data_IF_390589065965
#
_entry.id   IF_390589065965
#
_cell.length_a   1.000
_cell.length_b   1.000
_cell.length_c   1.000
_cell.angle_alpha   90.00
_cell.angle_beta   90.00
_cell.angle_gamma   90.00
#
_symmetry.space_group_name_H-M   'P 1'
#
loop_
_entity.id
_entity.type
_entity.pdbx_description
1 polymer ?
#
# COMPACT_ATOMS: atom_id res chain seq x y z
N UNK A 1 19.21 -6.66 -9.06
CA UNK A 1 19.71 -5.65 -7.64
C UNK A 1 19.89 -5.49 -6.78
N UNK A 2 21.24 -6.46 -6.22
CA UNK A 2 21.16 -6.84 -4.88
C UNK A 2 22.80 -6.83 -4.54
N UNK A 3 23.46 -5.77 -4.79
CA UNK A 3 25.03 -5.47 -4.87
C UNK A 3 25.29 -4.02 -3.68
N UNK A 4 24.05 -3.61 -3.85
CA UNK A 4 24.71 -2.05 -2.96
C UNK A 4 23.90 -1.83 -1.87
N UNK A 5 23.32 -2.69 -1.29
CA UNK A 5 23.16 -2.88 0.34
C UNK A 5 24.56 -3.41 0.97
N UNK A 6 25.28 -4.01 0.66
CA UNK A 6 26.61 -4.74 1.52
C UNK A 6 27.74 -3.44 1.59
N UNK A 7 27.88 -2.21 0.73
CA UNK A 7 28.66 -1.56 0.79
C UNK A 7 28.25 -0.15 1.83
N UNK A 8 26.83 0.08 1.80
CA UNK A 8 26.10 0.89 2.81
C UNK A 8 26.23 0.24 4.09
N UNK A 9 26.15 -1.35 4.21
CA UNK A 9 26.37 -1.61 5.78
C UNK A 9 28.29 -1.45 6.04
N UNK A 10 29.03 -1.38 5.22
CA UNK A 10 30.59 -1.67 6.18
C UNK A 10 30.76 -0.06 6.30
N UNK A 11 30.78 0.48 5.51
CA UNK A 11 30.76 2.23 5.38
C UNK A 11 30.10 2.87 6.95
N UNK A 12 28.54 1.91 7.04
CA UNK A 12 28.06 2.52 8.62
C UNK A 12 28.89 1.72 9.52
N UNK A 13 28.88 0.46 9.52
CA UNK A 13 30.16 -0.25 10.58
C UNK A 13 31.61 0.58 10.51
N UNK A 14 32.08 0.67 9.66
CA UNK A 14 33.38 1.79 9.60
C UNK A 14 33.92 3.61 10.16
N UNK A 15 32.06 3.36 10.25
CA UNK A 15 31.97 5.07 10.59
C UNK A 15 31.75 5.05 12.64
N UNK A 16 30.53 4.05 12.54
CA UNK A 16 30.88 3.84 14.10
C UNK A 16 31.78 3.00 14.64
N UNK A 17 32.34 2.79 14.45
CA UNK A 17 33.55 2.14 14.90
C UNK A 17 34.91 3.58 15.05
N UNK A 18 34.56 4.33 14.28
CA UNK A 18 35.57 5.75 14.04
C UNK A 18 35.23 6.40 15.50
N UNK A 19 34.15 6.61 15.33
CA UNK A 19 33.44 7.57 16.32
C UNK A 19 33.58 7.09 17.87
N UNK A 20 33.85 5.49 18.04
CA UNK A 20 33.74 5.12 19.64
C UNK A 20 35.15 5.53 19.90
N UNK A 21 36.19 5.63 19.50
CA UNK A 21 37.68 6.34 19.68
C UNK A 21 37.60 7.41 19.90
N UNK A 22 36.98 8.52 19.73
CA UNK A 22 37.07 9.80 19.96
C UNK A 22 35.72 10.87 21.34
N UNK A 23 36.54 10.49 22.09
CA UNK A 23 36.04 11.30 23.26
C UNK A 23 36.32 12.68 23.52
N UNK A 24 35.27 13.21 23.61
CA UNK A 24 34.44 14.02 25.09
C UNK A 24 33.06 14.32 24.60
N UNK A 25 32.20 13.75 23.36
CA UNK A 25 30.91 13.96 23.11
C UNK A 25 30.06 13.10 23.19
N UNK A 26 30.43 11.72 24.51
CA UNK A 26 29.56 10.66 24.20
C UNK A 26 27.88 10.88 24.21
N UNK A 27 27.64 11.88 25.01
CA UNK A 27 25.85 12.54 25.22
C UNK A 27 25.10 12.67 23.45
N UNK A 28 26.00 13.58 22.92
CA UNK A 28 25.90 14.18 21.91
C UNK A 28 25.51 12.76 21.15
N UNK A 29 26.84 12.16 20.91
CA UNK A 29 26.85 10.74 20.09
C UNK A 29 25.57 10.12 20.15
N UNK A 30 25.30 9.93 21.65
CA UNK A 30 24.02 9.00 22.00
C UNK A 30 22.89 9.69 21.37
N UNK A 31 22.25 11.27 21.25
CA UNK A 31 21.47 11.45 20.83
C UNK A 31 21.45 11.33 19.50
N UNK A 32 22.36 11.46 18.44
CA UNK A 32 22.61 11.28 17.13
C UNK A 32 21.95 10.05 16.76
N UNK A 33 22.61 9.13 17.50
CA UNK A 33 22.71 7.41 17.59
C UNK A 33 20.83 6.99 17.55
N UNK A 34 20.21 7.94 18.84
CA UNK A 34 18.92 7.96 18.38
C UNK A 34 18.11 8.05 17.51
N UNK A 35 18.34 9.29 17.31
CA UNK A 35 17.87 10.26 15.88
C UNK A 35 18.46 9.40 14.49
N UNK A 36 19.20 9.00 14.25
CA UNK A 36 19.51 7.95 13.18
C UNK A 36 18.65 6.94 13.08
N UNK A 37 18.67 6.15 14.49
CA UNK A 37 17.44 4.92 14.57
C UNK A 37 16.46 5.52 14.48
N UNK A 38 15.89 6.31 15.04
CA UNK A 38 14.46 6.78 14.40
C UNK A 38 14.19 7.11 12.42
N UNK A 39 15.05 7.99 12.56
CA UNK A 39 14.97 7.95 10.98
C UNK A 39 15.02 6.64 10.11
N UNK A 40 15.66 5.42 10.24
CA UNK A 40 16.21 4.12 9.93
C UNK A 40 15.17 3.95 9.94
N UNK A 41 14.17 3.63 10.95
CA UNK A 41 13.01 3.26 11.31
C UNK A 41 11.75 3.45 10.55
N UNK A 42 11.93 4.95 10.52
CA UNK A 42 10.97 5.63 9.68
C UNK A 42 11.31 5.48 7.84
N UNK A 43 12.30 5.09 7.78
CA UNK A 43 12.69 5.02 6.47
C UNK A 43 12.73 3.74 5.71
N UNK A 44 13.13 2.89 6.84
CA UNK A 44 12.86 1.08 6.54
C UNK A 44 11.34 1.23 6.73
N UNK A 45 10.03 1.75 7.46
CA UNK A 45 8.90 1.81 7.52
C UNK A 45 8.39 1.93 5.67
N UNK A 46 9.03 3.18 5.26
CA UNK A 46 8.73 4.05 3.88
C UNK A 46 8.88 3.11 2.81
N UNK A 47 10.14 2.48 2.98
CA UNK A 47 10.50 1.42 1.82
C UNK A 47 9.81 0.44 2.12
N UNK A 48 9.22 -0.41 2.79
CA UNK A 48 8.57 -1.63 2.99
C UNK A 48 7.09 -1.31 2.73
N UNK A 49 6.52 0.14 3.02
CA UNK A 49 5.68 0.46 2.33
C UNK A 49 5.96 0.65 0.64
N UNK A 50 6.77 1.19 -0.01
CA UNK A 50 6.95 1.69 -1.02
C UNK A 50 7.21 0.60 -2.00
N UNK A 51 8.03 -0.68 -1.31
CA UNK A 51 8.05 -2.40 -1.75
C UNK A 51 7.16 -2.70 -2.20
N UNK A 52 6.06 -2.74 -1.48
CA UNK A 52 4.07 -3.34 -1.51
C UNK A 52 3.82 -3.23 -2.95
N UNK A 53 4.02 -4.73 -3.84
CA UNK A 53 4.15 -4.94 -5.24
C UNK A 53 2.55 -5.18 -5.01
N UNK A 54 1.55 -5.28 -6.15
CA UNK A 54 0.30 -5.58 -5.68
C UNK A 54 0.12 -6.57 -6.95
N UNK A 55 0.02 -8.04 -6.55
CA UNK A 55 -0.21 -8.65 -7.68
C UNK A 55 -1.51 -9.36 -7.79
N UNK A 56 -2.01 -9.28 -9.54
CA UNK A 56 -3.40 -9.74 -9.22
C UNK A 56 -3.21 -10.62 -9.88
N UNK A 57 -3.91 -12.17 -9.68
CA UNK A 57 -4.22 -13.69 -10.18
C UNK A 57 -5.27 -13.79 -10.55
N UNK A 58 -5.67 -15.06 -11.68
CA UNK A 58 -6.79 -15.59 -11.92
C UNK A 58 -7.88 -16.35 -10.78
N UNK A 59 -6.94 -16.61 -9.24
CA UNK A 59 -7.19 -17.20 -7.86
C UNK A 59 -7.77 -15.98 -7.06
N UNK A 60 -6.75 -15.08 -7.17
CA UNK A 60 -7.05 -13.81 -5.64
C UNK A 60 -6.51 -12.81 -5.97
N UNK A 61 -6.10 -11.74 -5.40
CA UNK A 61 -4.76 -10.70 -4.76
C UNK A 61 -3.91 -11.21 -4.20
N UNK A 62 -3.04 -10.76 -4.17
CA UNK A 62 -1.41 -10.53 -3.55
C UNK A 62 -1.16 -9.22 -3.43
N UNK A 63 -1.22 -8.85 -2.10
CA UNK A 63 -0.41 -7.92 -1.43
C UNK A 63 1.42 -8.07 -1.37
N UNK A 64 2.17 -8.32 -2.05
CA UNK A 64 3.60 -9.17 -1.60
C UNK A 64 4.33 -7.36 -1.08
N UNK A 65 4.45 -7.91 0.55
CA UNK A 65 5.74 -6.61 1.31
C UNK A 65 5.33 -7.37 2.71
N UNK A 66 6.16 -6.94 3.60
CA UNK A 66 6.21 -7.22 4.93
C UNK A 66 4.93 -7.17 5.58
N UNK A 67 3.80 -7.08 5.55
CA UNK A 67 3.06 -6.77 6.04
C UNK A 67 1.79 -7.21 4.38
N UNK A 68 2.28 -8.30 3.92
CA UNK A 68 1.67 -8.60 3.08
C UNK A 68 0.31 -9.43 2.93
N UNK A 69 -0.81 -9.84 2.60
CA UNK A 69 -1.78 -10.18 2.74
C UNK A 69 -2.17 -10.89 1.30
N UNK A 70 -2.91 -12.30 1.29
CA UNK A 70 -3.62 -13.15 0.16
C UNK A 70 -4.59 -13.30 0.51
N UNK A 71 -5.80 -12.48 -0.53
CA UNK A 71 -7.00 -12.84 -0.09
C UNK A 71 -7.55 -13.62 -1.70
N UNK A 72 -7.77 -14.76 -1.55
CA UNK A 72 -8.30 -15.52 -2.72
C UNK A 72 -10.02 -15.11 -2.78
N UNK A 73 -10.04 -14.89 -4.45
CA UNK A 73 -10.97 -14.72 -5.05
C UNK A 73 -12.19 -15.33 -4.43
N UNK A 74 -12.33 -16.80 -3.41
CA UNK A 74 -13.54 -16.97 -3.00
C UNK A 74 -14.11 -16.76 -1.67
N UNK A 75 -12.95 -16.29 -1.37
CA UNK A 75 -13.12 -16.02 0.18
C UNK A 75 -13.21 -14.45 0.16
N UNK A 76 -13.48 -13.88 -0.52
CA UNK A 76 -13.80 -12.33 -0.52
C UNK A 76 -15.01 -12.34 -0.22
N UNK A 77 -15.70 -11.79 0.81
CA UNK A 77 -16.72 -11.54 1.36
C UNK A 77 -16.84 -10.01 1.46
N UNK A 78 -15.88 -8.93 0.90
CA UNK A 78 -16.37 -7.24 0.82
C UNK A 78 -15.41 -6.69 0.34
N UNK A 79 -16.07 -5.61 -0.61
CA UNK A 79 -14.73 -4.70 -1.55
C UNK A 79 -15.69 -3.80 -1.04
N UNK A 80 -15.15 -3.07 -0.68
CA UNK A 80 -15.19 -0.97 -0.24
C UNK A 80 -14.18 -0.40 -1.78
N UNK A 81 -14.29 0.51 -1.93
CA UNK A 81 -14.22 1.35 -2.47
C UNK A 81 -14.02 2.85 -2.11
N UNK A 82 -13.43 3.79 -1.21
CA UNK A 82 -13.50 5.08 -0.07
C UNK A 82 -12.97 6.58 -0.91
N UNK A 83 -13.21 7.19 -1.53
CA UNK A 83 -13.29 8.68 -1.95
C UNK A 83 -12.44 9.38 -0.98
N UNK A 84 -11.55 10.07 -0.89
CA UNK A 84 -11.06 11.19 0.30
C UNK A 84 -10.97 12.18 -0.78
N UNK A 85 -12.07 13.22 -0.43
CA UNK A 85 -11.29 15.01 -1.22
C UNK A 85 -10.99 15.99 -0.02
N UNK A 86 -10.18 16.53 -0.19
CA UNK A 86 -9.66 17.44 0.70
C UNK A 86 -10.84 18.62 0.56
N UNK A 87 -10.77 19.35 -0.70
CA UNK A 87 -12.11 20.27 -1.25
C UNK A 87 -12.90 19.79 -1.78
N UNK A 88 -13.80 20.76 -1.72
CA UNK A 88 -15.08 20.95 -1.91
C UNK A 88 -15.42 20.57 -3.50
N UNK A 89 -14.54 21.19 -4.40
CA UNK A 89 -14.86 20.79 -5.93
C UNK A 89 -14.67 19.69 -6.27
N UNK A 90 -14.09 18.34 -5.25
CA UNK A 90 -13.81 16.79 -5.53
C UNK A 90 -12.68 16.96 -6.76
N UNK A 91 -12.00 17.92 -6.83
CA UNK A 91 -10.69 18.02 -7.59
C UNK A 91 -9.29 17.21 -6.64
N UNK A 92 -9.04 16.32 -7.22
CA UNK A 92 -7.42 16.22 -6.61
C UNK A 92 -7.64 15.23 -5.42
N UNK A 93 -8.84 14.39 -5.20
CA UNK A 93 -9.12 13.59 -4.04
C UNK A 93 -8.29 12.14 -4.32
N UNK A 94 -8.08 11.25 -3.43
CA UNK A 94 -7.41 9.95 -3.32
C UNK A 94 -8.73 9.13 -3.35
N UNK A 95 -8.21 7.94 -4.31
CA UNK A 95 -9.08 6.96 -3.34
C UNK A 95 -8.66 5.29 -3.20
N UNK A 96 -9.26 5.15 -2.17
CA UNK A 96 -8.79 3.72 -1.38
C UNK A 96 -9.72 2.15 -1.18
N UNK A 97 -8.79 0.97 -2.33
CA UNK A 97 -9.85 0.41 -2.32
C UNK A 97 -9.53 -1.15 -1.21
N UNK A 98 -10.48 -0.81 -0.44
CA UNK A 98 -10.48 -2.07 0.53
C UNK A 98 -11.28 -3.33 0.61
N UNK A 99 -10.56 -4.35 0.17
CA UNK A 99 -10.56 -5.92 0.16
C UNK A 99 -10.71 -6.70 1.75
N UNK A 100 -11.59 -7.78 1.50
CA UNK A 100 -11.55 -8.43 2.95
C UNK A 100 -12.15 -9.62 2.98
N UNK A 101 -11.48 -10.42 3.38
CA UNK A 101 -12.13 -11.98 3.42
C UNK A 101 -12.27 -12.14 5.26
N UNK A 102 -12.68 -13.49 5.49
CA UNK A 102 -13.40 -13.45 7.50
C UNK A 102 -11.92 -13.03 8.32
N UNK A 103 -11.05 -13.31 7.86
CA UNK A 103 -9.47 -12.76 8.58
C UNK A 103 -8.85 -11.89 8.14
N UNK A 104 -8.74 -11.08 7.22
CA UNK A 104 -7.42 -10.48 6.52
C UNK A 104 -8.51 -9.21 5.79
N UNK A 105 -7.47 -8.22 5.68
CA UNK A 105 -7.84 -6.69 4.75
C UNK A 105 -6.39 -6.52 4.37
N UNK A 106 -6.98 -6.03 2.59
CA UNK A 106 -5.96 -5.75 2.06
C UNK A 106 -6.55 -4.28 1.47
N UNK A 107 -5.28 -3.16 1.86
CA UNK A 107 -5.88 -1.96 1.43
C UNK A 107 -4.62 -1.66 0.27
N UNK A 108 -5.33 -0.79 -0.71
CA UNK A 108 -4.62 -0.23 -2.19
C UNK A 108 -5.07 1.47 -1.86
N UNK A 109 -4.45 1.71 -1.99
CA UNK A 109 -4.16 3.44 -2.48
C UNK A 109 -4.54 3.69 -4.38
N UNK A 110 -4.58 4.15 -4.00
CA UNK A 110 -4.78 4.99 -5.80
C UNK A 110 -3.52 5.83 -6.31
N UNK A 111 -2.33 5.60 -5.42
CA UNK A 111 -1.12 6.25 -5.41
C UNK A 111 -0.23 5.33 -6.60
N UNK A 112 -1.14 3.95 -6.04
CA UNK A 112 -0.28 2.63 -7.08
C UNK A 112 -0.40 2.30 -8.27
N UNK A 113 0.61 2.32 -9.09
CA UNK A 113 0.82 2.23 -10.96
C UNK A 113 -0.76 0.81 -11.07
N UNK A 114 -1.32 1.54 -12.36
CA UNK A 114 -2.69 0.46 -12.67
C UNK A 114 -3.68 0.06 -11.27
N UNK A 115 -4.00 1.08 -10.74
CA UNK A 115 -4.60 1.04 -9.45
C UNK A 115 -6.40 0.72 -10.06
N UNK A 116 -6.49 1.40 -11.08
CA UNK A 116 -8.07 1.46 -12.00
C UNK A 116 -8.31 0.17 -12.19
N UNK A 117 -7.50 -0.46 -12.91
CA UNK A 117 -7.28 -1.91 -13.73
C UNK A 117 -7.21 -2.56 -12.62
N UNK A 118 -6.59 -2.72 -10.98
CA UNK A 118 -7.20 -3.43 -9.81
C UNK A 118 -8.43 -3.86 -9.58
N UNK A 119 -8.75 -2.04 -9.38
CA UNK A 119 -10.24 -2.00 -8.87
C UNK A 119 -11.25 -2.74 -9.91
N UNK A 120 -10.92 -1.84 -11.22
CA UNK A 120 -11.96 -3.03 -11.98
C UNK A 120 -11.78 -4.49 -11.96
N UNK A 121 -10.69 -5.02 -12.00
CA UNK A 121 -10.80 -6.47 -11.99
C UNK A 121 -11.46 -7.34 -10.42
N UNK A 122 -11.05 -6.65 -9.66
CA UNK A 122 -11.58 -6.84 -8.39
C UNK A 122 -13.14 -6.01 -8.36
N UNK A 123 -13.48 -5.14 -8.80
CA UNK A 123 -15.03 -5.00 -9.12
C UNK A 123 -15.82 -5.80 -9.35
N UNK A 124 -15.36 -6.68 -10.97
CA UNK A 124 -15.66 -7.56 -11.62
C UNK A 124 -15.65 -9.41 -10.69
N UNK A 125 -15.05 -9.63 -10.33
CA UNK A 125 -14.70 -10.85 -9.29
C UNK A 125 -15.71 -10.43 -7.90
N UNK A 126 -15.54 -9.53 -7.53
CA UNK A 126 -16.83 -9.09 -6.46
C UNK A 126 -18.74 -9.33 -7.13
N UNK A 127 -18.49 -8.87 -8.29
CA UNK A 127 -19.77 -8.87 -8.62
C UNK A 127 -20.43 -10.39 -9.34
N UNK A 128 -19.30 -11.16 -9.65
CA UNK A 128 -19.56 -12.79 -10.43
C UNK A 128 -19.77 -13.54 -8.88
N UNK A 129 -19.13 -13.11 -7.75
CA UNK A 129 -19.38 -14.17 -6.38
C UNK A 129 -20.34 -13.45 -5.89
N UNK A 130 -20.95 -12.14 -5.71
CA UNK A 130 -21.63 -12.22 -5.12
C UNK A 130 -21.40 -11.56 -3.84
N UNK A 131 -20.29 -10.75 -3.77
CA UNK A 131 -19.75 -10.53 -2.80
C UNK A 131 -20.13 -9.06 -2.42
N UNK A 132 -20.47 -8.72 -0.95
CA UNK A 132 -20.83 -7.51 -0.60
C UNK A 132 -20.15 -6.50 -0.99
N UNK A 133 -20.99 -5.44 -1.76
CA UNK A 133 -20.51 -4.19 -2.05
C UNK A 133 -21.03 -3.03 -2.07
N UNK A 134 -20.39 -2.38 -1.08
CA UNK A 134 -21.48 -0.86 -0.48
C UNK A 134 -21.86 0.05 -1.40
N UNK A 135 -23.34 0.16 -1.12
CA UNK A 135 -23.37 1.40 -2.13
C UNK A 135 -22.80 2.71 -2.34
N UNK A 136 -21.96 3.08 -1.36
CA UNK A 136 -20.80 4.33 -1.35
C UNK A 136 -19.74 3.50 -2.85
N UNK A 137 -19.49 2.49 -2.62
CA UNK A 137 -18.25 1.15 -3.39
C UNK A 137 -19.24 1.79 -5.02
N UNK A 138 -20.57 1.35 -5.21
CA UNK A 138 -21.06 1.30 -6.41
C UNK A 138 -20.96 2.95 -6.98
N UNK A 139 -21.03 3.94 -5.83
CA UNK A 139 -20.83 5.33 -6.51
C UNK A 139 -19.41 5.52 -6.80
N UNK A 140 -18.76 5.35 -5.86
CA UNK A 140 -16.83 5.22 -6.59
C UNK A 140 -16.75 4.73 -8.03
N UNK A 141 -16.91 3.50 -7.66
CA UNK A 141 -16.97 2.99 -9.19
C UNK A 141 -17.39 3.53 -10.18
N UNK A 142 -18.55 4.16 -10.40
CA UNK A 142 -19.18 4.79 -11.57
C UNK A 142 -18.67 6.16 -11.26
N UNK A 143 -18.03 7.14 -10.63
CA UNK A 143 -16.90 8.38 -11.17
C UNK A 143 -15.60 7.94 -11.69
N UNK A 144 -15.26 6.38 -11.19
CA UNK A 144 -14.22 5.88 -11.98
C UNK A 144 -14.72 5.05 -13.72
N UNK A 145 -15.52 5.49 -14.08
CA UNK A 145 -16.50 4.85 -15.50
C UNK A 145 -16.17 3.12 -15.33
N UNK A 146 -16.25 2.21 -14.41
CA UNK A 146 -15.58 1.20 -14.43
C UNK A 146 -16.89 0.15 -14.27
N UNK A 147 -18.29 1.07 -13.79
CA UNK A 147 -19.56 0.51 -13.93
C UNK A 147 -20.38 1.29 -15.12
N UNK A 148 -20.59 0.81 -16.40
CA UNK A 148 -21.57 1.14 -17.14
C UNK A 148 -22.94 0.57 -16.47
N UNK A 149 -24.18 1.45 -16.63
CA UNK A 149 -25.56 1.05 -16.45
C UNK A 149 -26.07 0.31 -18.25
N UNK A 150 -26.67 -1.29 -18.18
CA UNK A 150 -27.59 -0.98 -18.96
C UNK A 150 -28.33 -0.03 -19.76
N UNK A 151 -28.70 0.92 -19.13
CA UNK A 151 -29.71 1.65 -19.90
C UNK A 151 -28.23 2.79 -20.72
N UNK A 152 -27.10 2.86 -20.85
CA UNK A 152 -26.35 3.54 -21.66
C UNK A 152 -26.13 3.16 -22.91
N UNK A 153 -26.97 1.63 -23.83
CA UNK A 153 -27.46 1.72 -24.70
C UNK A 153 -28.61 1.87 -25.43
N UNK A 154 -29.25 3.23 -25.39
CA UNK A 154 -30.33 3.20 -26.37
C UNK A 154 -29.74 4.64 -26.97
#
# INVERSE_FOLDING_TARGET
MSADYAGSAIGLAFSLGLLAFAQPAAAMAWLLAAAAALFLVYFGRTVCRQLTHIELDEAGIRARGPLGAVIRWEDLRSLRLDYYSTRRDREGGWMQLRLRDAQRAIRIDSEVDGFADIARAAAGEARRRGADVDPATRANLRMLGIVHDPADRA
#
